data_IF_410032138339
#
_entry.id   IF_410032138339
#
_cell.length_a   1.000
_cell.length_b   1.000
_cell.length_c   1.000
_cell.angle_alpha   90.00
_cell.angle_beta   90.00
_cell.angle_gamma   90.00
#
_symmetry.space_group_name_H-M   'P 1'
#
loop_
_entity.id
_entity.type
_entity.pdbx_description
1 polymer ?
2 non-polymer ?
3 non-polymer ?
4 water ?
#
# COMPACT_ATOMS: atom_id res chain seq x y z
N UNK A 8 5.65 -1.78 28.91
CA UNK A 8 4.28 -2.16 28.43
C UNK A 8 3.59 -1.06 27.58
N UNK A 9 2.58 -1.50 26.85
CA UNK A 9 1.76 -0.64 25.96
C UNK A 9 0.28 -0.93 26.34
N UNK A 10 -0.49 0.12 26.64
CA UNK A 10 -1.83 -0.05 27.26
C UNK A 10 -2.83 -0.82 26.38
N UNK A 11 -3.09 -2.08 26.77
CA UNK A 11 -4.06 -2.95 26.08
C UNK A 11 -5.49 -2.72 26.56
N UNK A 12 -6.41 -2.57 25.61
CA UNK A 12 -7.80 -2.29 25.93
C UNK A 12 -8.78 -3.18 25.13
N UNK A 13 -8.31 -4.33 24.64
CA UNK A 13 -9.11 -5.21 23.79
C UNK A 13 -10.24 -5.94 24.54
N UNK A 14 -11.46 -5.67 24.12
CA UNK A 14 -12.65 -6.09 24.86
C UNK A 14 -13.26 -7.33 24.25
N UNK A 15 -14.23 -7.87 24.98
CA UNK A 15 -15.07 -8.98 24.54
C UNK A 15 -15.91 -8.65 23.32
N UNK A 16 -16.30 -7.38 23.24
CA UNK A 16 -17.07 -6.89 22.13
C UNK A 16 -16.23 -6.94 20.87
N UNK A 17 -14.98 -6.49 21.00
CA UNK A 17 -14.03 -6.42 19.89
C UNK A 17 -13.69 -7.81 19.41
N UNK A 18 -13.50 -8.72 20.35
CA UNK A 18 -13.21 -10.08 20.00
C UNK A 18 -14.40 -10.67 19.28
N UNK A 19 -15.60 -10.38 19.77
CA UNK A 19 -16.80 -10.93 19.14
C UNK A 19 -16.95 -10.42 17.72
N UNK A 20 -16.58 -9.16 17.49
CA UNK A 20 -16.69 -8.55 16.17
C UNK A 20 -15.77 -9.23 15.15
N UNK A 21 -14.55 -9.53 15.60
CA UNK A 21 -13.57 -10.24 14.79
C UNK A 21 -14.08 -11.63 14.42
N UNK A 22 -14.48 -12.39 15.44
CA UNK A 22 -14.89 -13.78 15.29
C UNK A 22 -16.08 -14.03 14.39
N UNK A 23 -17.12 -13.24 14.52
CA UNK A 23 -18.30 -13.43 13.70
C UNK A 23 -18.06 -12.97 12.26
N UNK A 24 -17.19 -11.96 12.08
CA UNK A 24 -16.79 -11.58 10.74
C UNK A 24 -15.89 -12.64 10.14
N UNK A 25 -15.06 -13.29 10.96
CA UNK A 25 -14.20 -14.39 10.51
C UNK A 25 -15.02 -15.58 10.02
N UNK A 26 -16.05 -15.95 10.79
CA UNK A 26 -17.05 -16.94 10.38
C UNK A 26 -17.67 -16.67 9.02
N UNK A 27 -17.92 -15.41 8.71
CA UNK A 27 -18.46 -15.09 7.37
C UNK A 27 -17.49 -15.42 6.23
N UNK A 28 -16.21 -15.07 6.38
CA UNK A 28 -15.22 -15.29 5.34
C UNK A 28 -15.07 -16.76 4.97
N UNK A 29 -15.23 -17.63 5.97
CA UNK A 29 -15.00 -19.07 5.82
C UNK A 29 -16.06 -19.78 4.98
N UNK A 30 -17.18 -19.12 4.73
CA UNK A 30 -18.22 -19.62 3.84
C UNK A 30 -17.89 -19.51 2.37
N UNK A 31 -16.88 -18.72 2.03
CA UNK A 31 -16.48 -18.51 0.65
C UNK A 31 -14.93 -18.31 0.61
N UNK A 32 -14.20 -19.21 1.28
CA UNK A 32 -12.78 -19.07 1.61
C UNK A 32 -11.81 -18.92 0.42
N UNK A 33 -11.87 -19.83 -0.53
CA UNK A 33 -11.00 -19.81 -1.69
C UNK A 33 -11.14 -18.50 -2.42
N UNK A 34 -12.39 -18.07 -2.64
CA UNK A 34 -12.66 -16.89 -3.44
C UNK A 34 -12.29 -15.60 -2.69
N UNK A 35 -12.55 -15.58 -1.38
CA UNK A 35 -12.18 -14.45 -0.56
C UNK A 35 -10.67 -14.32 -0.48
N UNK A 36 -9.98 -15.45 -0.34
CA UNK A 36 -8.53 -15.47 -0.32
C UNK A 36 -7.98 -14.88 -1.59
N UNK A 37 -8.49 -15.36 -2.72
CA UNK A 37 -8.06 -14.86 -4.00
C UNK A 37 -8.31 -13.34 -4.11
N UNK A 38 -9.46 -12.83 -3.66
CA UNK A 38 -9.67 -11.39 -3.76
C UNK A 38 -8.69 -10.58 -2.84
N UNK A 39 -8.43 -11.09 -1.65
CA UNK A 39 -7.44 -10.50 -0.77
C UNK A 39 -6.05 -10.46 -1.45
N UNK A 40 -5.68 -11.55 -2.13
CA UNK A 40 -4.39 -11.63 -2.82
C UNK A 40 -4.27 -10.67 -3.98
N UNK A 41 -5.35 -10.43 -4.71
CA UNK A 41 -5.37 -9.50 -5.84
C UNK A 41 -5.38 -8.06 -5.33
N UNK A 42 -5.86 -7.83 -4.11
CA UNK A 42 -5.74 -6.53 -3.47
C UNK A 42 -4.30 -6.17 -3.16
N UNK A 43 -3.58 -7.09 -2.55
CA UNK A 43 -2.18 -6.88 -2.26
C UNK A 43 -1.39 -6.57 -3.55
N UNK A 44 -1.55 -7.43 -4.57
CA UNK A 44 -0.85 -7.25 -5.84
C UNK A 44 -1.20 -5.94 -6.51
N UNK A 45 -2.44 -5.51 -6.37
CA UNK A 45 -2.89 -4.20 -6.84
C UNK A 45 -2.17 -3.02 -6.11
N UNK A 46 -2.03 -3.11 -4.80
CA UNK A 46 -1.43 -2.01 -4.05
C UNK A 46 0.12 -2.04 -4.12
N UNK A 47 0.70 -3.25 -4.04
CA UNK A 47 2.14 -3.48 -3.92
C UNK A 47 2.54 -4.78 -4.62
N UNK A 48 2.64 -4.77 -5.95
CA UNK A 48 3.05 -5.96 -6.70
C UNK A 48 4.26 -6.64 -6.08
N UNK A 49 5.24 -5.86 -5.65
CA UNK A 49 6.46 -6.37 -4.99
C UNK A 49 6.21 -7.27 -3.77
N UNK A 50 5.32 -6.85 -2.88
CA UNK A 50 4.91 -7.68 -1.73
C UNK A 50 4.61 -9.08 -2.21
N UNK A 51 3.75 -9.14 -3.22
CA UNK A 51 3.30 -10.39 -3.79
C UNK A 51 4.44 -11.21 -4.38
N UNK A 52 5.37 -10.54 -5.05
CA UNK A 52 6.42 -11.24 -5.79
C UNK A 52 7.45 -11.95 -4.90
N UNK A 53 7.56 -11.55 -3.63
CA UNK A 53 8.40 -12.19 -2.62
C UNK A 53 8.11 -13.67 -2.43
N UNK A 54 6.92 -14.10 -2.87
CA UNK A 54 6.52 -15.49 -2.78
C UNK A 54 6.94 -16.33 -3.99
N UNK A 55 8.12 -15.99 -4.52
CA UNK A 55 8.99 -16.89 -5.30
C UNK A 55 8.47 -17.11 -6.72
N UNK A 56 9.08 -18.06 -7.43
CA UNK A 56 8.74 -18.36 -8.86
C UNK A 56 9.31 -19.68 -9.44
N UNK A 57 10.57 -20.01 -9.15
CA UNK A 57 11.28 -21.14 -9.83
C UNK A 57 10.92 -22.58 -9.38
N UNK A 58 10.92 -22.85 -8.06
CA UNK A 58 10.73 -24.21 -7.49
C UNK A 58 9.40 -24.89 -7.91
N UNK A 59 8.30 -24.14 -7.85
CA UNK A 59 7.00 -24.56 -8.40
C UNK A 59 6.85 -24.18 -9.91
N UNK A 60 7.48 -23.07 -10.31
CA UNK A 60 7.41 -22.51 -11.68
C UNK A 60 5.97 -22.15 -12.14
N UNK A 61 5.05 -22.10 -11.18
CA UNK A 61 3.65 -21.78 -11.43
C UNK A 61 3.55 -20.27 -11.67
N UNK A 62 3.35 -19.91 -12.94
CA UNK A 62 3.10 -18.51 -13.27
C UNK A 62 2.12 -17.91 -12.24
N UNK A 63 0.84 -18.28 -12.31
CA UNK A 63 -0.21 -17.36 -11.85
C UNK A 63 -0.26 -17.15 -10.33
N UNK A 64 -0.56 -15.92 -9.96
CA UNK A 64 -0.95 -15.54 -8.60
C UNK A 64 -2.04 -16.46 -8.09
N UNK A 65 -3.03 -16.69 -8.95
CA UNK A 65 -4.19 -17.55 -8.68
C UNK A 65 -3.85 -19.00 -8.27
N UNK A 66 -2.67 -19.49 -8.67
CA UNK A 66 -2.27 -20.89 -8.45
C UNK A 66 -1.33 -21.11 -7.28
N UNK A 67 -0.68 -20.06 -6.81
CA UNK A 67 0.37 -20.23 -5.81
C UNK A 67 -0.16 -20.76 -4.45
N UNK A 68 0.24 -21.98 -4.05
CA UNK A 68 -0.12 -22.50 -2.71
C UNK A 68 0.48 -21.66 -1.57
N UNK A 69 1.74 -21.25 -1.67
CA UNK A 69 2.34 -20.35 -0.68
C UNK A 69 1.47 -19.13 -0.42
N UNK A 70 0.95 -18.52 -1.48
CA UNK A 70 0.11 -17.34 -1.31
C UNK A 70 -1.17 -17.66 -0.54
N UNK A 71 -1.86 -18.75 -0.89
CA UNK A 71 -3.11 -19.10 -0.23
C UNK A 71 -2.86 -19.42 1.24
N UNK A 72 -1.79 -20.18 1.48
CA UNK A 72 -1.41 -20.56 2.82
C UNK A 72 -1.02 -19.33 3.63
N UNK A 73 -0.38 -18.37 2.99
CA UNK A 73 0.05 -17.18 3.71
C UNK A 73 -1.14 -16.30 4.10
N UNK A 74 -2.02 -16.01 3.14
CA UNK A 74 -3.28 -15.35 3.45
C UNK A 74 -4.01 -16.00 4.62
N UNK A 75 -4.08 -17.33 4.62
CA UNK A 75 -4.81 -18.02 5.67
C UNK A 75 -4.19 -17.65 7.01
N UNK A 76 -2.87 -17.69 7.06
CA UNK A 76 -2.12 -17.36 8.25
C UNK A 76 -2.36 -15.96 8.77
N UNK A 77 -2.34 -14.97 7.88
CA UNK A 77 -2.50 -13.58 8.30
C UNK A 77 -3.81 -13.49 9.07
N UNK A 78 -4.87 -14.05 8.50
CA UNK A 78 -6.18 -13.99 9.06
C UNK A 78 -6.34 -14.83 10.33
N UNK A 79 -5.90 -16.07 10.28
CA UNK A 79 -6.02 -16.96 11.41
C UNK A 79 -5.21 -16.38 12.59
N UNK A 80 -3.95 -16.04 12.37
CA UNK A 80 -3.13 -15.52 13.47
C UNK A 80 -3.67 -14.22 14.07
N UNK A 81 -4.27 -13.38 13.23
CA UNK A 81 -4.87 -12.15 13.70
C UNK A 81 -6.09 -12.47 14.59
N UNK A 82 -6.86 -13.49 14.23
CA UNK A 82 -7.99 -13.92 15.07
C UNK A 82 -7.56 -14.38 16.42
N UNK A 83 -6.50 -15.17 16.44
CA UNK A 83 -5.92 -15.66 17.67
C UNK A 83 -5.39 -14.51 18.53
N UNK A 84 -4.76 -13.53 17.91
CA UNK A 84 -4.30 -12.33 18.61
C UNK A 84 -5.49 -11.62 19.28
N UNK A 85 -6.64 -11.55 18.59
CA UNK A 85 -7.87 -11.03 19.23
C UNK A 85 -8.18 -11.79 20.53
N UNK A 86 -8.24 -13.12 20.40
CA UNK A 86 -8.60 -13.98 21.50
C UNK A 86 -7.60 -13.85 22.63
N UNK A 87 -6.34 -13.67 22.27
CA UNK A 87 -5.25 -13.57 23.23
C UNK A 87 -5.22 -12.22 23.93
N UNK A 88 -5.48 -11.15 23.21
CA UNK A 88 -5.54 -9.85 23.83
C UNK A 88 -6.68 -9.73 24.82
N UNK A 89 -7.79 -10.39 24.48
CA UNK A 89 -8.99 -10.40 25.29
C UNK A 89 -8.77 -11.20 26.61
N UNK A 90 -8.25 -12.42 26.49
CA UNK A 90 -7.98 -13.32 27.64
C UNK A 90 -6.74 -12.97 28.45
N UNK A 91 -5.61 -12.84 27.76
CA UNK A 91 -4.31 -12.61 28.42
C UNK A 91 -3.88 -11.15 28.54
N UNK A 92 -4.51 -10.24 27.82
CA UNK A 92 -4.10 -8.84 27.82
C UNK A 92 -2.90 -8.57 26.93
N UNK A 93 -2.42 -9.57 26.19
CA UNK A 93 -1.30 -9.40 25.28
C UNK A 93 -1.31 -10.55 24.25
N UNK A 94 -0.51 -10.40 23.18
CA UNK A 94 -0.34 -11.45 22.20
C UNK A 94 0.49 -12.52 22.88
N UNK A 95 0.01 -13.77 22.84
CA UNK A 95 0.68 -14.90 23.50
C UNK A 95 1.17 -15.96 22.51
N UNK A 96 1.68 -15.52 21.35
CA UNK A 96 2.35 -16.40 20.42
C UNK A 96 3.57 -16.94 21.11
N UNK A 97 3.59 -18.26 21.31
CA UNK A 97 4.74 -19.03 21.78
C UNK A 97 6.03 -18.48 21.17
N UNK A 98 7.10 -18.50 21.95
CA UNK A 98 8.31 -17.75 21.61
C UNK A 98 9.20 -18.31 20.47
N UNK A 99 9.24 -19.63 20.29
CA UNK A 99 9.96 -20.17 19.12
C UNK A 99 9.24 -19.74 17.84
N UNK A 100 7.90 -19.85 17.85
CA UNK A 100 7.03 -19.41 16.76
C UNK A 100 7.22 -17.93 16.45
N UNK A 101 7.43 -17.10 17.46
CA UNK A 101 7.59 -15.67 17.26
C UNK A 101 8.95 -15.30 16.71
N UNK A 102 9.99 -15.94 17.22
CA UNK A 102 11.36 -15.70 16.77
C UNK A 102 11.48 -16.12 15.30
N UNK A 103 10.80 -17.19 14.96
CA UNK A 103 10.78 -17.75 13.62
C UNK A 103 10.08 -16.78 12.65
N UNK A 104 8.94 -16.21 13.07
CA UNK A 104 8.27 -15.20 12.25
C UNK A 104 9.13 -13.96 12.00
N UNK A 105 9.76 -13.44 13.05
CA UNK A 105 10.65 -12.30 12.89
C UNK A 105 11.82 -12.60 11.97
N UNK A 106 12.46 -13.73 12.14
CA UNK A 106 13.52 -14.19 11.22
C UNK A 106 13.05 -14.21 9.72
N UNK A 107 11.97 -14.94 9.49
CA UNK A 107 11.44 -15.14 8.13
C UNK A 107 11.10 -13.83 7.47
N UNK A 108 10.46 -12.91 8.19
CA UNK A 108 10.16 -11.60 7.58
C UNK A 108 11.35 -10.67 7.38
N UNK A 109 12.29 -10.68 8.31
CA UNK A 109 13.58 -9.94 8.13
C UNK A 109 14.35 -10.52 6.94
N UNK A 110 14.37 -11.84 6.87
CA UNK A 110 15.01 -12.56 5.76
C UNK A 110 14.48 -12.15 4.38
N UNK A 111 13.18 -11.81 4.27
CA UNK A 111 12.56 -11.45 2.97
C UNK A 111 12.35 -9.94 2.73
N UNK A 112 12.97 -9.10 3.56
CA UNK A 112 12.93 -7.65 3.36
C UNK A 112 11.65 -6.94 3.74
N UNK A 113 10.82 -7.59 4.55
CA UNK A 113 9.49 -7.06 4.93
C UNK A 113 9.65 -5.86 5.89
N UNK A 114 9.24 -4.69 5.45
CA UNK A 114 9.24 -3.51 6.30
C UNK A 114 7.86 -3.01 6.67
N UNK A 115 7.86 -1.85 7.30
CA UNK A 115 6.65 -1.19 7.80
C UNK A 115 5.58 -0.96 6.73
N UNK A 116 6.00 -0.60 5.53
CA UNK A 116 5.07 -0.34 4.44
C UNK A 116 4.38 -1.65 4.06
N UNK A 117 5.12 -2.74 4.04
CA UNK A 117 4.52 -4.03 3.71
C UNK A 117 3.42 -4.41 4.70
N UNK A 118 3.68 -4.20 6.00
CA UNK A 118 2.75 -4.57 7.07
C UNK A 118 1.49 -3.71 6.98
N UNK A 119 1.67 -2.46 6.64
CA UNK A 119 0.56 -1.54 6.43
C UNK A 119 -0.30 -1.84 5.20
N UNK A 120 0.34 -2.25 4.12
CA UNK A 120 -0.38 -2.59 2.91
C UNK A 120 -1.25 -3.82 3.14
N UNK A 121 -0.74 -4.81 3.88
CA UNK A 121 -1.48 -6.05 4.20
C UNK A 121 -2.66 -5.73 5.08
N UNK A 122 -2.46 -4.88 6.06
CA UNK A 122 -3.57 -4.37 6.90
C UNK A 122 -4.60 -3.69 6.05
N UNK A 123 -4.16 -2.78 5.17
CA UNK A 123 -5.06 -2.11 4.24
C UNK A 123 -5.94 -3.13 3.45
N UNK A 124 -5.34 -4.23 2.99
CA UNK A 124 -6.01 -5.21 2.19
C UNK A 124 -6.91 -6.07 3.03
N UNK A 125 -6.46 -6.40 4.24
CA UNK A 125 -7.28 -7.20 5.15
C UNK A 125 -8.55 -6.45 5.51
N UNK A 126 -8.44 -5.16 5.80
CA UNK A 126 -9.59 -4.37 6.16
C UNK A 126 -10.52 -4.22 4.98
N UNK A 127 -9.95 -4.14 3.79
CA UNK A 127 -10.76 -4.07 2.55
C UNK A 127 -11.60 -5.32 2.37
N UNK A 128 -10.96 -6.47 2.54
CA UNK A 128 -11.64 -7.74 2.47
C UNK A 128 -12.80 -7.79 3.50
N UNK A 129 -12.50 -7.34 4.72
CA UNK A 129 -13.52 -7.36 5.75
C UNK A 129 -14.70 -6.48 5.36
N UNK A 130 -14.45 -5.30 4.83
CA UNK A 130 -15.55 -4.39 4.48
C UNK A 130 -16.34 -4.87 3.26
N UNK A 131 -15.64 -5.41 2.29
CA UNK A 131 -16.24 -5.94 1.06
C UNK A 131 -17.07 -7.21 1.25
N UNK A 132 -16.66 -8.08 2.18
CA UNK A 132 -17.28 -9.42 2.32
C UNK A 132 -18.33 -9.48 3.39
N UNK A 133 -18.24 -8.69 4.45
CA UNK A 133 -19.30 -8.74 5.46
C UNK A 133 -20.46 -7.82 5.06
N UNK A 134 -21.68 -8.17 5.43
CA UNK A 134 -22.86 -7.40 5.06
C UNK A 134 -22.81 -6.01 5.65
N UNK A 135 -23.29 -5.05 4.88
CA UNK A 135 -23.38 -3.67 5.28
C UNK A 135 -24.12 -3.50 6.61
N UNK A 136 -25.13 -4.32 6.87
CA UNK A 136 -25.84 -4.23 8.16
C UNK A 136 -24.94 -4.66 9.30
N UNK A 137 -24.00 -5.54 9.00
CA UNK A 137 -23.13 -6.07 10.03
C UNK A 137 -21.93 -5.23 10.30
N UNK A 138 -21.41 -4.60 9.24
CA UNK A 138 -20.16 -3.88 9.32
C UNK A 138 -20.37 -2.58 10.11
N UNK A 139 -19.31 -2.17 10.81
CA UNK A 139 -19.25 -0.93 11.57
C UNK A 139 -17.78 -0.49 11.75
N UNK A 140 -17.53 0.80 11.98
CA UNK A 140 -16.18 1.25 12.35
C UNK A 140 -15.58 0.46 13.52
N UNK A 141 -16.38 0.11 14.51
CA UNK A 141 -15.95 -0.77 15.60
C UNK A 141 -15.38 -2.09 15.11
N UNK A 142 -16.04 -2.72 14.15
CA UNK A 142 -15.54 -3.95 13.55
C UNK A 142 -14.20 -3.70 12.90
N UNK A 143 -14.05 -2.57 12.19
CA UNK A 143 -12.80 -2.28 11.52
C UNK A 143 -11.70 -2.14 12.55
N UNK A 144 -12.00 -1.37 13.61
CA UNK A 144 -11.02 -1.10 14.65
C UNK A 144 -10.62 -2.35 15.43
N UNK A 145 -11.52 -3.28 15.61
CA UNK A 145 -11.18 -4.51 16.33
C UNK A 145 -10.14 -5.32 15.54
N UNK A 146 -10.42 -5.59 14.27
CA UNK A 146 -9.41 -6.16 13.38
C UNK A 146 -8.10 -5.37 13.41
N UNK A 147 -8.14 -4.06 13.22
CA UNK A 147 -6.89 -3.24 13.24
C UNK A 147 -6.07 -3.38 14.50
N UNK A 148 -6.73 -3.33 15.65
CA UNK A 148 -6.04 -3.44 16.93
C UNK A 148 -5.38 -4.83 17.06
N UNK A 149 -6.08 -5.87 16.67
CA UNK A 149 -5.56 -7.22 16.80
C UNK A 149 -4.37 -7.39 15.90
N UNK A 150 -4.50 -6.88 14.66
CA UNK A 150 -3.45 -6.95 13.65
C UNK A 150 -2.21 -6.14 14.08
N UNK A 151 -2.44 -4.87 14.44
CA UNK A 151 -1.37 -3.99 14.95
C UNK A 151 -0.54 -4.62 16.08
N UNK A 152 -1.23 -5.22 17.04
CA UNK A 152 -0.55 -5.88 18.15
C UNK A 152 0.22 -7.13 17.76
N UNK A 153 -0.33 -7.91 16.83
CA UNK A 153 0.36 -9.09 16.33
C UNK A 153 1.64 -8.66 15.61
N UNK A 154 1.53 -7.69 14.70
CA UNK A 154 2.69 -7.09 14.05
C UNK A 154 3.72 -6.53 15.04
N UNK A 155 3.26 -5.92 16.14
CA UNK A 155 4.16 -5.31 17.12
C UNK A 155 5.06 -6.39 17.73
N UNK A 156 4.47 -7.54 18.00
CA UNK A 156 5.17 -8.70 18.54
C UNK A 156 6.19 -9.29 17.54
N UNK A 157 5.81 -9.43 16.27
CA UNK A 157 6.70 -10.01 15.28
C UNK A 157 7.87 -9.05 15.12
N UNK A 158 7.59 -7.76 15.07
CA UNK A 158 8.64 -6.76 14.88
C UNK A 158 9.69 -6.73 16.01
N UNK A 159 9.30 -7.08 17.23
CA UNK A 159 10.20 -7.16 18.39
C UNK A 159 11.31 -8.19 18.15
N UNK A 160 10.96 -9.28 17.48
CA UNK A 160 11.93 -10.27 17.00
C UNK A 160 12.54 -10.00 15.62
N UNK A 161 12.39 -8.78 15.10
CA UNK A 161 13.04 -8.36 13.87
C UNK A 161 14.08 -7.23 14.09
N UNK A 162 14.29 -6.82 15.34
CA UNK A 162 15.21 -5.74 15.71
C UNK A 162 16.01 -6.13 16.95
N UNK A 163 17.19 -5.54 17.13
CA UNK A 163 17.97 -5.83 18.34
C UNK A 163 17.10 -5.63 19.58
N UNK A 164 17.11 -6.58 20.51
CA UNK A 164 16.33 -6.46 21.75
C UNK A 164 16.57 -5.11 22.42
N UNK A 165 17.79 -4.58 22.21
CA UNK A 165 18.17 -3.19 22.51
C UNK A 165 16.98 -2.22 22.38
N UNK B 11 8.58 0.66 -26.51
CA UNK B 11 7.39 1.29 -25.84
C UNK B 11 6.62 2.11 -26.85
N UNK B 12 5.46 1.58 -27.24
CA UNK B 12 4.52 2.32 -28.07
C UNK B 12 3.51 3.02 -27.16
N UNK B 13 3.64 4.33 -27.04
CA UNK B 13 2.75 5.14 -26.23
C UNK B 13 2.05 6.10 -27.18
N UNK B 14 0.79 5.86 -27.44
CA UNK B 14 0.06 6.56 -28.48
C UNK B 14 -0.31 7.96 -28.06
N UNK B 15 -0.72 8.74 -29.05
CA UNK B 15 -1.25 10.08 -28.84
C UNK B 15 -2.54 10.05 -28.03
N UNK B 16 -3.33 8.99 -28.23
CA UNK B 16 -4.57 8.76 -27.51
C UNK B 16 -4.33 8.56 -26.00
N UNK B 17 -3.36 7.72 -25.70
CA UNK B 17 -2.91 7.47 -24.34
C UNK B 17 -2.43 8.76 -23.66
N UNK B 18 -1.57 9.52 -24.35
CA UNK B 18 -1.13 10.81 -23.86
C UNK B 18 -2.32 11.71 -23.56
N UNK B 19 -3.33 11.68 -24.44
CA UNK B 19 -4.46 12.59 -24.34
C UNK B 19 -5.30 12.25 -23.13
N UNK B 20 -5.40 10.96 -22.83
CA UNK B 20 -6.06 10.48 -21.60
C UNK B 20 -5.41 11.08 -20.35
N UNK B 21 -4.10 11.10 -20.30
CA UNK B 21 -3.33 11.69 -19.20
C UNK B 21 -3.50 13.21 -19.11
N UNK B 22 -3.32 13.90 -20.23
CA UNK B 22 -3.47 15.37 -20.28
C UNK B 22 -4.81 15.86 -19.81
N UNK B 23 -5.88 15.31 -20.36
CA UNK B 23 -7.23 15.80 -20.08
C UNK B 23 -7.72 15.42 -18.68
N UNK B 24 -7.28 14.27 -18.16
CA UNK B 24 -7.59 13.88 -16.80
C UNK B 24 -6.84 14.81 -15.83
N UNK B 25 -5.57 15.07 -16.10
CA UNK B 25 -4.79 16.00 -15.28
C UNK B 25 -5.40 17.40 -15.26
N UNK B 26 -5.87 17.89 -16.42
CA UNK B 26 -6.50 19.20 -16.51
C UNK B 26 -7.67 19.34 -15.54
N UNK B 27 -8.35 18.24 -15.26
CA UNK B 27 -9.42 18.20 -14.28
C UNK B 27 -8.91 18.25 -12.84
N UNK B 28 -7.85 17.51 -12.54
CA UNK B 28 -7.25 17.59 -11.21
C UNK B 28 -6.66 18.97 -10.91
N UNK B 29 -6.07 19.61 -11.91
CA UNK B 29 -5.44 20.93 -11.80
C UNK B 29 -6.42 22.03 -11.41
N UNK B 30 -7.60 22.02 -12.01
CA UNK B 30 -8.65 22.98 -11.66
C UNK B 30 -9.04 22.98 -10.18
N UNK B 31 -8.66 21.95 -9.44
CA UNK B 31 -9.13 21.74 -8.08
C UNK B 31 -8.00 21.13 -7.27
N UNK B 32 -6.79 21.67 -7.46
CA UNK B 32 -5.58 21.03 -6.97
C UNK B 32 -5.40 21.04 -5.46
N UNK B 33 -5.98 22.01 -4.79
CA UNK B 33 -5.84 22.13 -3.33
C UNK B 33 -6.67 21.06 -2.60
N UNK B 34 -7.94 20.92 -2.98
CA UNK B 34 -8.81 19.90 -2.40
C UNK B 34 -8.40 18.51 -2.78
N UNK B 35 -8.00 18.32 -4.02
CA UNK B 35 -7.64 17.01 -4.51
C UNK B 35 -6.29 16.60 -3.90
N UNK B 36 -5.33 17.50 -3.82
CA UNK B 36 -4.04 17.12 -3.22
C UNK B 36 -4.22 16.58 -1.81
N UNK B 37 -5.15 17.18 -1.04
CA UNK B 37 -5.39 16.78 0.33
C UNK B 37 -6.01 15.35 0.42
N UNK B 38 -7.00 15.09 -0.42
CA UNK B 38 -7.57 13.75 -0.59
C UNK B 38 -6.53 12.70 -0.98
N UNK B 39 -5.62 13.10 -1.87
CA UNK B 39 -4.48 12.26 -2.29
C UNK B 39 -3.51 11.98 -1.16
N UNK B 40 -3.09 13.02 -0.46
CA UNK B 40 -2.28 12.85 0.75
C UNK B 40 -2.93 11.96 1.81
N UNK B 41 -4.19 12.21 2.13
CA UNK B 41 -4.88 11.41 3.14
C UNK B 41 -5.06 9.96 2.68
N UNK B 42 -5.06 9.71 1.37
CA UNK B 42 -5.10 8.36 0.82
C UNK B 42 -3.81 7.60 1.08
N UNK B 43 -2.68 8.24 0.79
CA UNK B 43 -1.40 7.65 1.15
C UNK B 43 -1.32 7.37 2.66
N UNK B 44 -1.74 8.34 3.46
CA UNK B 44 -1.69 8.17 4.90
C UNK B 44 -2.58 7.01 5.38
N UNK B 45 -3.73 6.83 4.73
CA UNK B 45 -4.59 5.69 5.00
C UNK B 45 -3.93 4.35 4.67
N UNK B 46 -3.28 4.27 3.52
CA UNK B 46 -2.69 3.02 3.06
C UNK B 46 -1.39 2.70 3.84
N UNK B 47 -0.51 3.70 3.92
CA UNK B 47 0.82 3.53 4.49
C UNK B 47 1.24 4.78 5.26
N UNK B 48 0.80 4.90 6.51
CA UNK B 48 1.17 6.01 7.40
C UNK B 48 2.67 6.29 7.49
N UNK B 49 3.52 5.26 7.40
CA UNK B 49 4.99 5.43 7.39
C UNK B 49 5.55 6.28 6.21
N UNK B 50 4.93 6.22 5.04
CA UNK B 50 5.29 7.10 3.93
C UNK B 50 5.16 8.59 4.28
N UNK B 51 4.06 8.93 4.93
CA UNK B 51 3.81 10.31 5.36
C UNK B 51 4.82 10.70 6.45
N UNK B 52 5.34 9.73 7.16
CA UNK B 52 6.34 9.97 8.21
C UNK B 52 7.71 10.42 7.66
N UNK B 53 8.07 10.02 6.44
CA UNK B 53 9.36 10.41 5.82
C UNK B 53 9.53 11.93 5.73
N UNK B 54 8.42 12.65 5.77
CA UNK B 54 8.37 14.12 5.73
C UNK B 54 8.32 14.68 7.15
N UNK B 55 7.73 15.87 7.34
CA UNK B 55 7.47 16.44 8.68
C UNK B 55 6.14 15.90 9.28
N UNK B 56 5.62 16.61 10.28
CA UNK B 56 4.29 16.31 10.88
C UNK B 56 3.28 17.38 10.40
N UNK B 57 3.23 18.50 11.11
CA UNK B 57 2.11 19.46 11.06
C UNK B 57 2.59 20.92 11.12
N UNK B 58 2.11 21.78 10.21
CA UNK B 58 2.43 23.22 10.23
C UNK B 58 1.63 24.10 9.24
N UNK B 59 0.73 24.96 9.79
CA UNK B 59 0.04 26.02 9.03
C UNK B 59 -0.38 27.21 9.97
N UNK B 60 -1.54 27.84 9.72
CA UNK B 60 -2.06 28.96 10.54
C UNK B 60 -2.94 28.46 11.70
N UNK B 61 -2.29 27.78 12.66
CA UNK B 61 -2.92 27.15 13.85
C UNK B 61 -4.06 26.13 13.53
N UNK B 62 -3.78 25.28 12.53
CA UNK B 62 -4.71 24.29 11.96
C UNK B 62 -4.30 22.84 12.34
N UNK B 63 -5.24 22.04 12.87
CA UNK B 63 -5.01 20.60 13.14
C UNK B 63 -4.88 19.63 11.94
N UNK B 64 -5.38 20.03 10.76
CA UNK B 64 -5.31 19.26 9.50
C UNK B 64 -3.90 18.67 9.22
N UNK B 65 -3.79 17.94 8.11
CA UNK B 65 -2.50 17.41 7.66
C UNK B 65 -1.79 18.34 6.66
N UNK B 66 -1.81 19.66 6.95
CA UNK B 66 -1.38 20.71 6.00
C UNK B 66 0.10 21.16 6.17
N UNK B 67 1.03 20.28 5.79
CA UNK B 67 2.45 20.62 5.59
C UNK B 67 2.63 21.19 4.17
N UNK B 68 3.43 22.26 4.01
CA UNK B 68 3.70 22.80 2.67
C UNK B 68 4.45 21.81 1.79
N UNK B 69 5.43 21.14 2.35
CA UNK B 69 6.28 20.24 1.58
C UNK B 69 5.50 19.01 1.06
N UNK B 70 4.45 18.59 1.76
CA UNK B 70 3.61 17.50 1.29
C UNK B 70 2.80 17.85 0.04
N UNK B 71 2.26 19.07 -0.03
CA UNK B 71 1.56 19.53 -1.23
C UNK B 71 2.48 19.65 -2.45
N UNK B 72 3.66 20.22 -2.20
CA UNK B 72 4.62 20.46 -3.26
C UNK B 72 5.04 19.12 -3.88
N UNK B 73 5.29 18.14 -3.00
CA UNK B 73 5.69 16.80 -3.42
C UNK B 73 4.57 16.13 -4.20
N UNK B 74 3.32 16.28 -3.74
CA UNK B 74 2.17 15.74 -4.44
C UNK B 74 2.11 16.26 -5.89
N UNK B 75 2.30 17.57 -6.02
CA UNK B 75 2.27 18.23 -7.31
C UNK B 75 3.40 17.73 -8.16
N UNK B 76 4.59 17.57 -7.59
CA UNK B 76 5.74 17.07 -8.34
C UNK B 76 5.48 15.70 -8.93
N UNK B 77 4.92 14.79 -8.15
CA UNK B 77 4.61 13.45 -8.64
C UNK B 77 3.66 13.48 -9.87
N UNK B 78 2.60 14.29 -9.77
CA UNK B 78 1.65 14.36 -10.86
C UNK B 78 2.20 15.08 -12.07
N UNK B 79 2.93 16.16 -11.83
CA UNK B 79 3.44 16.98 -12.92
C UNK B 79 4.48 16.17 -13.71
N UNK B 80 5.48 15.64 -13.01
CA UNK B 80 6.54 14.83 -13.64
C UNK B 80 6.05 13.55 -14.35
N UNK B 81 5.01 12.90 -13.82
CA UNK B 81 4.40 11.74 -14.45
C UNK B 81 3.72 12.13 -15.79
N UNK B 82 3.04 13.25 -15.77
CA UNK B 82 2.46 13.86 -16.95
C UNK B 82 3.48 14.26 -18.01
N UNK B 83 4.55 14.91 -17.58
CA UNK B 83 5.69 15.18 -18.42
C UNK B 83 6.23 13.90 -19.03
N UNK B 84 6.31 12.85 -18.20
CA UNK B 84 6.78 11.53 -18.63
C UNK B 84 5.85 10.91 -19.68
N UNK B 85 4.55 11.14 -19.56
CA UNK B 85 3.64 10.69 -20.60
C UNK B 85 4.06 11.34 -21.94
N UNK B 86 4.23 12.66 -21.91
CA UNK B 86 4.69 13.44 -23.08
C UNK B 86 5.93 12.89 -23.73
N UNK B 87 6.91 12.49 -22.92
CA UNK B 87 8.17 11.97 -23.42
C UNK B 87 8.05 10.60 -24.08
N UNK B 88 7.24 9.71 -23.50
CA UNK B 88 7.01 8.39 -24.06
C UNK B 88 6.37 8.47 -25.46
N UNK B 89 5.40 9.38 -25.61
CA UNK B 89 4.79 9.64 -26.90
C UNK B 89 5.84 10.12 -27.92
N UNK B 90 6.50 11.22 -27.57
CA UNK B 90 7.45 11.89 -28.45
C UNK B 90 8.63 10.99 -28.81
N UNK B 91 9.26 10.39 -27.81
CA UNK B 91 10.56 9.73 -27.95
C UNK B 91 10.58 8.25 -27.57
N UNK B 92 9.44 7.70 -27.15
CA UNK B 92 9.38 6.31 -26.71
C UNK B 92 10.22 5.94 -25.49
N UNK B 93 10.72 6.94 -24.78
CA UNK B 93 11.49 6.76 -23.55
C UNK B 93 11.46 8.04 -22.71
N UNK B 94 11.76 7.89 -21.41
CA UNK B 94 11.87 9.02 -20.50
C UNK B 94 13.15 9.79 -20.79
N UNK B 95 13.02 11.09 -21.02
CA UNK B 95 14.13 11.95 -21.44
C UNK B 95 14.37 13.11 -20.46
N UNK B 96 14.15 12.86 -19.18
CA UNK B 96 14.35 13.89 -18.17
C UNK B 96 15.85 14.17 -18.07
N UNK B 97 16.19 15.43 -17.77
CA UNK B 97 17.56 15.88 -17.61
C UNK B 97 18.30 14.91 -16.71
N UNK B 98 19.50 14.50 -17.11
CA UNK B 98 20.34 13.63 -16.28
C UNK B 98 20.75 14.24 -14.94
N UNK B 99 20.82 15.57 -14.85
CA UNK B 99 21.09 16.24 -13.59
C UNK B 99 19.90 16.03 -12.63
N UNK B 100 18.69 16.26 -13.13
CA UNK B 100 17.45 16.07 -12.36
C UNK B 100 17.31 14.62 -11.89
N UNK B 101 17.68 13.67 -12.74
CA UNK B 101 17.58 12.24 -12.42
C UNK B 101 18.53 11.79 -11.31
N UNK B 102 19.76 12.32 -11.34
CA UNK B 102 20.76 12.06 -10.32
C UNK B 102 20.24 12.58 -8.99
N UNK B 103 19.63 13.76 -9.01
CA UNK B 103 19.13 14.38 -7.80
C UNK B 103 17.96 13.60 -7.18
N UNK B 104 16.99 13.24 -8.02
CA UNK B 104 15.83 12.44 -7.61
C UNK B 104 16.30 11.11 -7.04
N UNK B 105 17.22 10.47 -7.74
CA UNK B 105 17.88 9.28 -7.28
C UNK B 105 18.39 9.40 -5.86
N UNK B 106 19.19 10.44 -5.65
CA UNK B 106 19.93 10.61 -4.40
C UNK B 106 18.98 10.85 -3.24
N UNK B 107 17.98 11.68 -3.45
CA UNK B 107 17.00 12.02 -2.40
C UNK B 107 16.21 10.82 -1.93
N UNK B 108 15.64 10.10 -2.89
CA UNK B 108 14.78 8.98 -2.57
C UNK B 108 15.58 7.88 -1.89
N UNK B 109 16.82 7.64 -2.32
CA UNK B 109 17.67 6.64 -1.64
C UNK B 109 17.99 7.13 -0.23
N UNK B 110 18.21 8.43 -0.07
CA UNK B 110 18.54 9.00 1.22
C UNK B 110 17.40 8.82 2.23
N UNK B 111 16.16 9.00 1.78
CA UNK B 111 15.00 8.85 2.66
C UNK B 111 14.44 7.42 2.71
N UNK B 112 15.13 6.46 2.08
CA UNK B 112 14.81 5.06 2.20
C UNK B 112 13.48 4.71 1.54
N UNK B 113 13.26 5.26 0.35
CA UNK B 113 12.11 4.98 -0.48
C UNK B 113 12.42 3.69 -1.25
N UNK B 114 11.63 2.64 -1.00
CA UNK B 114 11.72 1.41 -1.79
C UNK B 114 10.57 1.20 -2.76
N UNK B 115 10.55 0.02 -3.40
CA UNK B 115 9.50 -0.36 -4.35
C UNK B 115 8.09 -0.27 -3.74
N UNK B 116 7.96 -0.72 -2.50
CA UNK B 116 6.70 -0.67 -1.78
C UNK B 116 6.17 0.76 -1.75
N UNK B 117 7.02 1.72 -1.37
CA UNK B 117 6.59 3.13 -1.35
C UNK B 117 6.16 3.67 -2.73
N UNK B 118 6.95 3.38 -3.77
CA UNK B 118 6.63 3.88 -5.10
C UNK B 118 5.29 3.31 -5.54
N UNK B 119 5.05 2.06 -5.17
CA UNK B 119 3.82 1.35 -5.53
C UNK B 119 2.57 1.81 -4.77
N UNK B 120 2.72 2.08 -3.49
CA UNK B 120 1.66 2.72 -2.72
C UNK B 120 1.26 4.06 -3.32
N UNK B 121 2.24 4.89 -3.64
CA UNK B 121 1.95 6.19 -4.26
C UNK B 121 1.25 6.00 -5.63
N UNK B 122 1.68 5.01 -6.40
CA UNK B 122 1.05 4.70 -7.70
C UNK B 122 -0.41 4.38 -7.51
N UNK B 123 -0.66 3.55 -6.49
CA UNK B 123 -2.01 3.15 -6.15
C UNK B 123 -2.87 4.34 -5.72
N UNK B 124 -2.32 5.22 -4.88
CA UNK B 124 -3.09 6.37 -4.43
C UNK B 124 -3.29 7.39 -5.57
N UNK B 125 -2.32 7.49 -6.46
CA UNK B 125 -2.40 8.39 -7.61
C UNK B 125 -3.53 7.97 -8.53
N UNK B 126 -3.63 6.67 -8.82
CA UNK B 126 -4.66 6.16 -9.74
C UNK B 126 -6.06 6.23 -9.11
N UNK B 127 -6.10 5.97 -7.81
CA UNK B 127 -7.31 6.01 -7.02
C UNK B 127 -7.85 7.39 -7.10
N UNK B 128 -7.00 8.35 -6.82
CA UNK B 128 -7.36 9.74 -6.90
C UNK B 128 -7.91 10.16 -8.27
N UNK B 129 -7.27 9.70 -9.32
CA UNK B 129 -7.74 10.08 -10.64
C UNK B 129 -9.14 9.50 -10.88
N UNK B 130 -9.30 8.19 -10.70
CA UNK B 130 -10.60 7.53 -10.79
C UNK B 130 -11.67 8.28 -9.96
N UNK B 131 -11.41 8.53 -8.69
CA UNK B 131 -12.35 9.26 -7.86
C UNK B 131 -12.71 10.68 -8.35
N UNK B 132 -11.74 11.43 -8.84
CA UNK B 132 -11.96 12.83 -9.17
C UNK B 132 -12.49 13.10 -10.58
N UNK B 133 -12.27 12.21 -11.54
CA UNK B 133 -12.76 12.44 -12.91
C UNK B 133 -14.14 11.79 -13.09
N UNK B 134 -14.97 12.31 -14.01
CA UNK B 134 -16.30 11.72 -14.22
C UNK B 134 -16.23 10.23 -14.57
N UNK B 135 -17.20 9.46 -14.11
CA UNK B 135 -17.25 8.00 -14.33
C UNK B 135 -17.04 7.54 -15.79
N UNK B 136 -17.48 8.35 -16.76
CA UNK B 136 -17.35 8.00 -18.18
C UNK B 136 -16.06 8.48 -18.86
N UNK B 137 -15.26 9.28 -18.16
CA UNK B 137 -13.90 9.54 -18.57
C UNK B 137 -12.95 8.39 -18.17
N UNK B 138 -13.28 7.73 -17.07
CA UNK B 138 -12.39 6.70 -16.55
C UNK B 138 -12.55 5.42 -17.35
N UNK B 139 -11.45 4.69 -17.46
CA UNK B 139 -11.39 3.39 -18.08
C UNK B 139 -10.07 2.72 -17.71
N UNK B 140 -9.97 1.42 -17.90
CA UNK B 140 -8.67 0.71 -17.88
C UNK B 140 -7.58 1.31 -18.77
N UNK B 141 -8.00 1.93 -19.86
CA UNK B 141 -7.08 2.56 -20.78
C UNK B 141 -6.47 3.79 -20.13
N UNK B 142 -7.30 4.58 -19.44
CA UNK B 142 -6.81 5.73 -18.69
C UNK B 142 -5.84 5.29 -17.59
N UNK B 143 -6.24 4.26 -16.87
CA UNK B 143 -5.44 3.68 -15.81
C UNK B 143 -4.07 3.22 -16.27
N UNK B 144 -4.04 2.51 -17.39
CA UNK B 144 -2.80 2.02 -17.97
C UNK B 144 -1.92 3.13 -18.57
N UNK B 145 -2.53 4.19 -19.09
CA UNK B 145 -1.78 5.33 -19.65
C UNK B 145 -0.99 6.01 -18.53
N UNK B 146 -1.66 6.36 -17.44
CA UNK B 146 -1.00 6.88 -16.26
C UNK B 146 0.04 5.92 -15.69
N UNK B 147 -0.24 4.60 -15.70
CA UNK B 147 0.64 3.63 -15.06
C UNK B 147 1.90 3.49 -15.78
N UNK B 148 1.78 3.43 -17.10
CA UNK B 148 2.93 3.29 -17.96
C UNK B 148 3.90 4.46 -17.72
N UNK B 149 3.40 5.69 -17.79
CA UNK B 149 4.19 6.93 -17.57
C UNK B 149 4.88 6.92 -16.20
N UNK B 150 4.09 6.56 -15.19
CA UNK B 150 4.58 6.54 -13.82
C UNK B 150 5.68 5.51 -13.69
N UNK B 151 5.41 4.33 -14.23
CA UNK B 151 6.33 3.20 -14.12
C UNK B 151 7.64 3.48 -14.78
N UNK B 152 7.60 4.13 -15.93
CA UNK B 152 8.82 4.52 -16.66
C UNK B 152 9.63 5.61 -15.95
N UNK B 153 8.93 6.55 -15.32
CA UNK B 153 9.55 7.60 -14.52
C UNK B 153 10.20 6.98 -13.28
N UNK B 154 9.46 6.15 -12.56
CA UNK B 154 10.03 5.46 -11.40
C UNK B 154 11.26 4.65 -11.77
N UNK B 155 11.22 3.93 -12.91
CA UNK B 155 12.34 3.10 -13.32
C UNK B 155 13.62 3.93 -13.57
N UNK B 156 13.47 5.10 -14.17
CA UNK B 156 14.60 5.98 -14.44
C UNK B 156 15.21 6.55 -13.15
N UNK B 157 14.35 6.93 -12.19
CA UNK B 157 14.82 7.39 -10.89
C UNK B 157 15.65 6.31 -10.20
N UNK B 158 15.20 5.06 -10.31
CA UNK B 158 15.79 3.91 -9.65
C UNK B 158 17.14 3.52 -10.26
N UNK B 159 17.31 3.77 -11.55
CA UNK B 159 18.60 3.59 -12.21
C UNK B 159 19.68 4.42 -11.49
N UNK B 160 19.30 5.62 -11.04
CA UNK B 160 20.18 6.48 -10.25
C UNK B 160 20.18 6.21 -8.75
N UNK B 161 19.43 5.22 -8.29
CA UNK B 161 19.43 4.83 -6.87
C UNK B 161 20.33 3.62 -6.61
N UNK B 162 21.02 3.18 -7.65
CA UNK B 162 21.91 2.01 -7.56
C UNK B 162 23.16 2.20 -8.42
N UNK B 163 24.22 1.47 -8.08
CA UNK B 163 25.45 1.50 -8.87
C UNK B 163 25.28 1.24 -10.36
N UNK B 164 25.97 2.07 -11.15
CA UNK B 164 26.28 1.86 -12.57
C UNK B 164 25.99 0.45 -13.03
N UNK B 165 24.96 0.39 -13.87
CA UNK B 165 24.27 -0.85 -14.25
C UNK B 165 25.22 -1.88 -14.86
X LIG C 1 6.03 -16.23 5.74
X LIG C 1 2.76 -14.91 8.96
X LIG C 1 2.88 -10.46 7.20
X LIG C 1 5.79 -11.93 3.72
X LIG C 1 5.16 -16.26 6.79
X LIG C 1 4.88 -17.45 7.62
X LIG C 1 3.92 -17.06 8.49
X LIG C 1 3.64 -15.66 8.22
X LIG C 1 3.29 -18.01 9.52
X LIG C 1 5.45 -18.87 7.65
X LIG C 1 6.94 -19.09 7.41
X LIG C 1 7.72 -19.38 8.69
X LIG C 1 7.99 -18.39 9.41
X LIG C 1 8.04 -20.56 8.93
X LIG C 1 2.49 -13.56 8.77
X LIG C 1 1.58 -12.78 9.58
X LIG C 1 1.61 -11.51 9.10
X LIG C 1 2.58 -11.54 8.00
X LIG C 1 0.77 -13.31 10.74
X LIG C 1 0.95 -10.36 9.57
X LIG C 1 0.18 -10.24 10.78
X LIG C 1 3.66 -10.47 6.07
X LIG C 1 3.85 -9.35 5.19
X LIG C 1 4.65 -9.78 4.17
X LIG C 1 4.92 -11.16 4.47
X LIG C 1 3.29 -7.94 5.41
X LIG C 1 5.05 -9.18 2.95
X LIG C 1 4.23 -8.22 2.23
X LIG C 1 6.15 -13.21 4.02
X LIG C 1 7.10 -13.93 3.27
X LIG C 1 7.18 -15.15 3.82
X LIG C 1 6.28 -15.13 4.95
X LIG C 1 7.81 -13.47 2.02
X LIG C 1 8.09 -16.28 3.37
X LIG C 1 7.50 -17.15 2.29
X LIG C 1 7.42 -18.59 2.69
X LIG C 1 8.48 -19.20 3.03
X LIG C 1 6.27 -19.10 2.65
X LIG C 1 4.39 -15.19 7.17
X LIG C 1 3.09 -12.80 7.80
X LIG C 1 4.32 -11.59 5.60
X LIG C 1 5.65 -13.93 5.06
X LIG C 1 4.37 -13.38 6.43
X LIG D 1 1.12 -10.83 2.06
X LIG D 1 0.15 -11.70 0.00
X LIG D 1 -0.26 -11.12 2.65
X LIG D 1 -0.29 -12.83 0.94
X LIG D 1 1.10 -10.80 0.62
X LIG D 1 -0.78 -12.39 2.22
X LIG E 1 -7.87 -15.58 4.19
X LIG E 1 -9.26 -17.48 3.74
X LIG E 1 -9.06 -14.67 3.89
X LIG E 1 -10.40 -16.51 3.42
X LIG E 1 -8.02 -16.83 3.52
X LIG E 1 -10.27 -15.36 4.25
X LIG F 1 11.38 14.61 -2.60
X LIG F 1 9.65 13.59 -6.99
X LIG F 1 8.07 9.35 -5.26
X LIG F 1 9.50 10.55 -0.87
X LIG F 1 11.05 14.67 -3.95
X LIG F 1 11.39 15.78 -4.80
X LIG F 1 10.90 15.51 -6.05
X LIG F 1 10.26 14.23 -5.94
X LIG F 1 11.03 16.41 -7.28
X LIG F 1 12.17 17.01 -4.39
X LIG F 1 13.50 16.60 -3.78
X LIG F 1 14.66 16.91 -4.66
X LIG F 1 14.62 16.42 -5.81
X LIG F 1 15.53 17.62 -4.15
X LIG F 1 9.07 12.34 -6.89
X LIG F 1 8.47 11.65 -8.00
X LIG F 1 8.01 10.44 -7.54
X LIG F 1 8.39 10.39 -6.12
X LIG F 1 8.39 12.22 -9.41
X LIG F 1 7.41 9.38 -8.22
X LIG F 1 7.29 9.24 -9.64
X LIG F 1 8.25 9.35 -3.87
X LIG F 1 7.80 8.31 -2.98
X LIG F 1 8.13 8.70 -1.70
X LIG F 1 8.79 9.96 -1.88
X LIG F 1 7.12 7.04 -3.42
X LIG F 1 7.79 8.16 -0.42
X LIG F 1 6.62 7.32 -0.12
X LIG F 1 10.21 11.72 -0.98
X LIG F 1 10.85 12.36 0.12
X LIG F 1 11.40 13.50 -0.36
X LIG F 1 11.07 13.55 -1.76
X LIG F 1 10.85 11.93 1.59
X LIG F 1 12.17 14.53 0.43
X LIG F 1 11.28 15.73 0.61
X LIG F 1 11.81 16.63 1.69
X LIG F 1 13.01 16.99 1.62
X LIG F 1 11.00 16.95 2.59
X LIG F 1 10.38 13.72 -4.66
X LIG F 1 9.02 11.58 -5.74
X LIG F 1 8.85 10.37 -3.18
X LIG F 1 10.35 12.46 -2.13
X LIG F 1 9.68 12.02 -3.93
X LIG G 1 3.38 12.91 -0.20
X LIG G 1 4.23 10.85 -0.82
X LIG G 1 2.75 13.18 -1.57
X LIG G 1 3.73 11.06 -2.24
X LIG G 1 3.38 11.51 0.11
X LIG G 1 3.49 12.45 -2.55
X LIG H 1 -2.13 18.68 -6.92
X LIG H 1 -2.18 16.25 -6.93
X LIG H 1 -3.16 18.42 -8.00
X LIG H 1 -3.67 16.28 -7.25
X LIG H 1 -1.66 17.45 -6.35
X LIG H 1 -4.18 17.59 -7.50
#
# INVERSE_FOLDING_TARGET
ALVEDNNAVAVSFSEEQEALVLKSWAILKKDSANIALRFLLKIFEVAPSASQMFSFLRNSDVPLEKNPKLKTHAMSVFVMTCEAAAQLRKAGKVTVRDTTLKRLGATHLKYGVGDAHFEVVKFALLDTIKEEVPADMWSPAMKSAWSEAYDHLVAAIKQEMKPAE
ALVEDNNAVAVSFSEEQEALVLKSWAILKKDSANIALRFLLKIFEVAPSASQMFSFLRNSDVPLEKNPKLKTHAMSVFVMTCEAAAQLRKAGKVTVRDTTLKRLGATHLKYGVGDAHFEVVKFALLDTIKEEVPADMWSPAMKSAWSEAYDHLVAAIKQEMKPAE
HEM CHA CHB CHC CHD C1A C2A C3A C4A CMA CAA CBA CGA O1A O2A C1B C2B C3B C4B CMB CAB CBB C1C C2C C3C C4C CMC CAC CBC C1D C2D C3D C4D CMD CAD CBD CGD O1D O2D NA NB NC ND FE
DIO C1 C2 C1' C2' O1 O1'
DIO C1 C2 C1' C2' O1 O1'
HEM CHA CHB CHC CHD C1A C2A C3A C4A CMA CAA CBA CGA O1A O2A C1B C2B C3B C4B CMB CAB CBB C1C C2C C3C C4C CMC CAC CBC C1D C2D C3D C4D CMD CAD CBD CGD O1D O2D NA NB NC ND FE
DIO C1 C2 C1' C2' O1 O1'
DIO C1 C2 C1' C2' O1 O1'
#
